data_IF_146541070159
#
_entry.id   IF_146541070159
#
_cell.length_a   1.000
_cell.length_b   1.000
_cell.length_c   1.000
_cell.angle_alpha   90.00
_cell.angle_beta   90.00
_cell.angle_gamma   90.00
#
_symmetry.space_group_name_H-M   'P 1'
#
loop_
_entity.id
_entity.type
_entity.pdbx_description
1 polymer ?
#
# COMPACT_ATOMS: atom_id res chain seq x y z
N UNK A 1 5.77 15.22 -4.24
CA UNK A 1 5.75 14.80 -3.27
C UNK A 1 5.10 13.53 -3.04
N UNK A 2 6.09 12.86 -2.27
CA UNK A 2 6.12 10.92 -2.29
C UNK A 2 4.68 11.10 -1.51
N UNK A 3 4.01 9.90 -2.05
CA UNK A 3 2.69 9.74 -1.39
C UNK A 3 2.59 8.53 -0.35
N UNK A 4 2.49 8.82 0.69
CA UNK A 4 2.33 7.53 1.93
C UNK A 4 0.90 7.33 2.36
N UNK A 5 0.83 5.97 2.41
CA UNK A 5 -0.62 5.82 2.94
C UNK A 5 -0.53 4.58 4.79
N UNK A 6 -1.41 4.45 5.39
CA UNK A 6 -0.99 3.14 6.34
C UNK A 6 -2.63 2.71 6.71
N UNK A 7 -2.67 1.37 6.27
CA UNK A 7 -4.07 0.32 6.24
C UNK A 7 -3.73 -0.14 7.34
N UNK A 8 -5.29 -0.22 8.50
CA UNK A 8 -5.31 -1.12 9.23
C UNK A 8 -6.15 -2.53 9.04
N UNK A 9 -5.66 -3.34 9.24
CA UNK A 9 -6.66 -4.67 8.99
C UNK A 9 -6.53 -5.40 9.73
N UNK A 10 -7.32 -6.48 10.29
CA UNK A 10 -7.04 -7.69 11.38
C UNK A 10 -6.21 -7.56 12.39
N UNK A 11 -6.17 -6.04 13.13
CA UNK A 11 -5.05 -5.87 14.11
C UNK A 11 -3.39 -5.76 13.31
N UNK A 12 -3.10 -5.71 11.98
CA UNK A 12 -2.04 -5.53 11.34
C UNK A 12 -1.93 -3.85 10.87
N UNK A 13 -1.06 -3.47 11.02
CA UNK A 13 -0.65 -2.32 10.56
C UNK A 13 0.29 -2.38 9.24
N UNK A 14 -0.70 -1.85 7.80
CA UNK A 14 0.65 -1.95 6.80
C UNK A 14 0.63 -0.42 6.35
N UNK A 15 2.09 -0.45 6.45
CA UNK A 15 2.50 1.40 5.66
C UNK A 15 2.74 0.83 4.42
N UNK A 16 2.49 1.74 3.41
CA UNK A 16 3.08 1.95 1.90
C UNK A 16 3.49 3.18 1.07
N UNK A 17 4.36 3.40 0.77
CA UNK A 17 5.21 4.69 0.29
C UNK A 17 5.43 4.00 -0.99
N UNK A 18 4.50 5.53 -1.93
CA UNK A 18 5.47 5.45 -3.42
C UNK A 18 6.32 6.36 -3.72
N UNK A 19 7.53 5.66 -4.20
CA UNK A 19 8.65 6.27 -4.90
C UNK A 19 8.77 7.42 -5.94
N UNK A 20 7.29 7.99 -6.46
CA UNK A 20 7.08 8.77 -7.60
C UNK A 20 6.03 10.04 -6.87
N UNK A 21 5.78 10.87 -7.16
CA UNK A 21 4.96 11.77 -6.92
C UNK A 21 3.38 11.43 -7.65
N UNK A 22 2.77 10.98 -6.55
CA UNK A 22 1.17 10.12 -6.58
C UNK A 22 0.12 11.48 -5.86
N UNK A 23 -0.99 11.86 -6.44
CA UNK A 23 -2.34 12.01 -5.56
C UNK A 23 -2.70 10.76 -5.03
N UNK A 24 -2.96 10.60 -4.33
CA UNK A 24 -3.39 9.51 -2.89
C UNK A 24 -5.02 10.22 -2.48
N UNK A 25 -6.00 9.24 -2.48
CA UNK A 25 -6.90 9.26 -1.62
C UNK A 25 -7.41 7.99 -1.23
N UNK A 26 -8.00 8.18 -0.15
CA UNK A 26 -8.33 6.48 0.83
C UNK A 26 -9.76 6.34 0.47
N UNK A 27 -10.45 5.09 0.35
CA UNK A 27 -12.09 4.82 0.39
C UNK A 27 -12.40 4.38 1.33
N UNK A 28 -13.40 4.20 2.29
CA UNK A 28 -14.06 2.80 3.05
C UNK A 28 -14.36 2.47 1.76
N UNK A 29 -14.52 0.87 2.40
CA UNK A 29 -14.87 -0.01 1.32
C UNK A 29 -15.83 -1.58 2.81
N UNK A 30 -16.72 -2.04 1.79
CA UNK A 30 -17.42 -2.99 2.73
C UNK A 30 -16.19 -4.01 2.96
N UNK A 31 -15.03 -3.96 2.44
CA UNK A 31 -14.10 -5.29 3.05
C UNK A 31 -13.11 -4.64 3.25
N UNK A 32 -12.54 -3.60 3.29
CA UNK A 32 -11.75 -2.98 4.20
C UNK A 32 -11.07 -1.42 3.47
N UNK A 33 -9.91 -1.03 3.09
CA UNK A 33 -10.01 0.18 2.86
C UNK A 33 -9.27 -0.01 1.10
N UNK A 34 -9.64 0.99 0.09
CA UNK A 34 -8.85 1.06 -0.81
C UNK A 34 -8.35 2.34 -1.34
N UNK A 35 -6.57 2.36 -1.61
CA UNK A 35 -5.84 3.24 -1.84
C UNK A 35 -6.16 3.50 -2.95
N UNK A 36 -6.57 5.12 -3.94
CA UNK A 36 -6.83 5.48 -5.23
C UNK A 36 -5.18 6.47 -5.34
N UNK A 37 -4.33 6.09 -5.76
CA UNK A 37 -3.55 6.51 -6.63
C UNK A 37 -3.26 6.87 -7.80
N UNK A 38 -3.14 8.08 -8.19
CA UNK A 38 -3.26 8.51 -9.62
C UNK A 38 -2.13 9.14 -9.65
N UNK A 39 -1.31 9.33 -10.76
CA UNK A 39 0.17 9.80 -11.02
C UNK A 39 0.99 9.73 -12.19
N UNK A 40 2.28 8.95 -12.10
CA UNK A 40 2.77 8.90 -13.64
C UNK A 40 2.83 8.04 -13.75
N UNK A 41 2.36 7.33 -15.31
CA UNK A 41 2.48 5.70 -15.83
C UNK A 41 3.22 4.92 -15.19
N UNK A 42 4.60 5.30 -14.64
CA UNK A 42 5.83 4.25 -14.22
C UNK A 42 5.35 4.91 -12.46
N UNK A 43 5.46 3.69 -11.59
CA UNK A 43 6.02 3.92 -10.28
C UNK A 43 6.54 3.11 -9.85
N UNK A 44 6.97 2.98 -8.12
CA UNK A 44 7.20 1.90 -7.42
C UNK A 44 6.81 1.91 -5.90
N UNK A 45 6.05 1.17 -5.69
CA UNK A 45 5.41 0.56 -3.99
C UNK A 45 6.04 0.27 -3.24
N UNK A 46 5.93 0.77 -2.04
CA UNK A 46 7.10 0.37 -1.31
C UNK A 46 6.25 -0.50 0.05
N UNK A 47 6.12 -1.16 0.51
CA UNK A 47 4.60 -2.04 1.54
C UNK A 47 5.67 -2.33 2.73
N UNK A 48 5.42 -1.87 3.85
CA UNK A 48 5.92 -3.04 4.93
C UNK A 48 4.59 -3.27 5.79
N UNK A 49 5.02 -4.38 6.77
CA UNK A 49 3.60 -4.91 7.13
C UNK A 49 4.16 -5.21 8.68
N UNK A 50 3.74 -4.47 9.95
CA UNK A 50 3.86 -4.31 11.17
C UNK A 50 3.10 -5.21 11.87
N UNK A 51 3.66 -6.70 12.02
CA UNK A 51 3.07 -7.94 13.07
C UNK A 51 2.24 -8.58 12.25
N UNK A 52 2.44 -10.36 12.13
CA UNK A 52 1.30 -11.25 11.41
C UNK A 52 2.02 -11.12 9.96
N UNK A 53 0.57 -11.76 9.41
CA UNK A 53 0.87 -12.32 8.23
C UNK A 53 0.67 -10.95 7.26
N UNK A 54 1.26 -10.73 5.99
CA UNK A 54 0.65 -9.38 5.57
C UNK A 54 -0.85 -9.75 4.99
N UNK A 55 -1.77 -8.83 5.39
CA UNK A 55 -3.51 -8.60 4.49
C UNK A 55 -3.29 -8.78 2.77
N UNK A 56 -4.03 -9.36 2.75
CA UNK A 56 -4.36 -9.69 0.92
C UNK A 56 -4.53 -8.09 0.30
N UNK A 57 -3.55 -7.88 -1.02
CA UNK A 57 -3.52 -6.87 -1.33
C UNK A 57 -3.99 -7.25 -2.59
N UNK A 58 -5.08 -6.41 -3.50
CA UNK A 58 -5.47 -6.64 -4.85
C UNK A 58 -5.43 -5.49 -5.54
N UNK A 59 -4.81 -5.44 -6.27
CA UNK A 59 -4.26 -4.26 -7.30
C UNK A 59 -4.91 -4.06 -8.65
N UNK A 60 -5.89 -3.25 -9.03
CA UNK A 60 -6.48 -2.67 -9.89
C UNK A 60 -5.68 -1.66 -10.98
N UNK A 61 -5.21 -2.11 -11.86
CA UNK A 61 -4.19 -0.91 -12.48
C UNK A 61 -2.81 -1.33 -13.43
N UNK A 62 -2.52 -0.98 -14.32
CA UNK A 62 -1.19 -1.53 -14.88
C UNK A 62 0.13 -1.07 -14.21
N UNK A 63 1.00 -1.79 -13.10
CA UNK A 63 2.39 -1.71 -12.71
C UNK A 63 2.87 -2.16 -13.43
N UNK A 64 4.86 -1.22 -13.28
CA UNK A 64 5.94 -1.40 -13.45
C UNK A 64 6.43 -2.54 -13.08
N UNK A 65 6.77 -2.39 -11.47
CA UNK A 65 7.08 -3.32 -10.53
C UNK A 65 6.68 -2.78 -9.03
N UNK A 66 7.11 -3.84 -8.11
CA UNK A 66 6.12 -3.67 -6.85
C UNK A 66 7.04 -5.21 -6.29
N UNK A 67 7.61 -4.59 -5.07
CA UNK A 67 8.40 -5.31 -3.62
C UNK A 67 7.63 -5.43 -2.62
N UNK A 68 7.31 -6.22 -1.63
CA UNK A 68 6.93 -6.30 -0.46
C UNK A 68 7.60 -7.37 0.36
N UNK A 69 7.98 -6.53 1.29
CA UNK A 69 8.39 -6.66 2.36
C UNK A 69 8.11 -6.70 3.37
N UNK A 70 8.34 -8.52 4.12
CA UNK A 70 7.62 -8.24 5.31
C UNK A 70 8.71 -8.50 6.64
N UNK A 71 8.73 -7.50 7.72
CA UNK A 71 9.80 -7.77 8.64
C UNK A 71 8.95 -8.14 9.56
N UNK A 72 9.29 -9.95 10.38
CA UNK A 72 9.08 -10.12 11.55
C UNK A 72 9.60 -9.67 12.48
N UNK A 73 8.84 -8.49 14.05
CA UNK A 73 9.79 -8.78 14.99
C UNK A 73 9.20 -9.41 16.06
N UNK A 74 10.03 -10.53 16.03
CA UNK A 74 10.04 -11.15 17.27
C UNK A 74 10.17 -10.86 18.31
#
# INVERSE_FOLDING_TARGET
MLGSFIITQNGANMQGTFITPVTLRVEKTNTGERILATGSEEFFLLMTVQKSRPPAVKIIGSISFMQVSNYNYS
#
